data_IF_270143258224
#
_entry.id   IF_270143258224
#
_cell.length_a   1.000
_cell.length_b   1.000
_cell.length_c   1.000
_cell.angle_alpha   90.00
_cell.angle_beta   90.00
_cell.angle_gamma   90.00
#
_symmetry.space_group_name_H-M   'P 1'
#
loop_
_entity.id
_entity.type
_entity.pdbx_description
1 polymer ?
#
# COMPACT_ATOMS: atom_id res chain seq x y z
N UNK A 1 -5.65 12.37 -1.14
CA UNK A 1 -5.25 10.55 -0.85
C UNK A 1 -4.24 10.53 -1.89
N UNK A 2 -3.48 9.28 -1.11
CA UNK A 2 -2.34 9.18 -1.62
C UNK A 2 -2.00 7.64 -2.48
N UNK A 3 -2.17 7.05 -3.50
CA UNK A 3 -2.31 5.36 -4.01
C UNK A 3 -0.57 5.05 -4.06
N UNK A 4 -0.74 4.32 -3.13
CA UNK A 4 1.13 3.94 -3.47
C UNK A 4 1.07 2.56 -3.31
N UNK A 5 2.52 2.32 -4.26
CA UNK A 5 2.84 0.92 -4.01
C UNK A 5 4.36 1.45 -3.66
N UNK A 6 5.12 1.14 -2.44
CA UNK A 6 6.35 0.77 -2.07
C UNK A 6 7.36 -0.22 -2.47
N UNK A 7 6.77 -1.14 -3.46
CA UNK A 7 6.89 -2.41 -3.61
C UNK A 7 8.58 -2.88 -2.25
N UNK A 8 9.43 -3.06 -2.93
CA UNK A 8 9.99 -3.50 -1.44
C UNK A 8 10.87 -2.96 -0.34
N UNK A 9 10.70 -1.56 -0.77
CA UNK A 9 10.30 -0.74 0.90
C UNK A 9 9.34 -0.40 1.59
N UNK A 10 8.22 -1.25 0.89
CA UNK A 10 6.90 -1.79 2.33
C UNK A 10 7.58 -2.89 2.72
N UNK A 11 8.61 -3.15 2.76
CA UNK A 11 8.96 -4.44 3.73
C UNK A 11 10.28 -3.71 4.26
N UNK A 12 10.89 -2.60 4.52
CA UNK A 12 11.93 -2.06 4.87
C UNK A 12 12.16 -0.60 5.36
N UNK A 13 11.16 0.11 5.14
CA UNK A 13 10.93 1.31 4.62
C UNK A 13 10.26 2.52 6.25
N UNK A 14 10.92 2.46 7.44
CA UNK A 14 9.72 2.99 8.18
C UNK A 14 10.06 4.83 7.87
N UNK A 15 11.23 5.17 7.19
CA UNK A 15 11.11 6.09 6.62
C UNK A 15 9.70 6.76 5.61
N UNK A 16 9.55 6.15 4.89
CA UNK A 16 8.48 6.26 4.05
C UNK A 16 6.86 6.15 5.07
N UNK A 17 6.80 5.42 6.24
CA UNK A 17 5.39 4.93 6.74
C UNK A 17 5.86 6.54 7.65
N UNK A 18 6.86 6.91 8.59
CA UNK A 18 6.66 8.05 9.39
C UNK A 18 6.87 9.63 8.37
N UNK A 19 7.07 8.93 7.34
CA UNK A 19 6.19 10.53 6.00
C UNK A 19 5.17 10.45 5.46
N UNK A 20 4.36 8.99 5.53
CA UNK A 20 3.38 9.31 5.54
C UNK A 20 2.01 9.68 6.39
N UNK A 21 2.36 9.18 7.64
CA UNK A 21 2.25 9.26 8.83
C UNK A 21 2.23 11.24 9.47
N UNK A 22 3.50 11.58 8.93
CA UNK A 22 3.84 13.22 9.12
C UNK A 22 2.40 14.02 8.22
N UNK A 23 2.17 13.26 6.92
CA UNK A 23 1.58 14.74 6.65
C UNK A 23 0.10 14.47 6.50
N UNK A 24 -0.21 13.24 7.15
CA UNK A 24 -1.42 13.80 7.18
C UNK A 24 -2.80 13.36 6.65
N UNK A 25 -2.04 12.83 5.16
CA UNK A 25 -2.66 12.80 4.05
C UNK A 25 -3.11 10.91 4.13
N UNK A 26 -4.78 10.90 3.67
CA UNK A 26 -4.92 9.08 3.64
C UNK A 26 -4.57 8.52 2.67
N UNK A 27 -4.01 7.56 3.11
CA UNK A 27 -3.66 6.55 1.56
C UNK A 27 -3.73 5.16 1.68
N UNK A 28 -4.03 4.46 0.31
CA UNK A 28 -4.53 3.23 0.22
C UNK A 28 -3.11 2.87 -0.53
N UNK A 29 -2.53 1.46 0.18
CA UNK A 29 -1.12 0.21 -0.22
C UNK A 29 -1.90 -0.32 -1.21
N UNK A 30 -1.27 -0.40 -2.38
CA UNK A 30 -1.19 -0.99 -3.64
C UNK A 30 0.00 -1.99 -3.84
N UNK A 31 -0.52 -3.18 -4.07
CA UNK A 31 0.58 -4.52 -4.51
C UNK A 31 0.01 -4.92 -5.95
N UNK A 32 0.70 -4.69 -7.01
CA UNK A 32 0.26 -5.62 -8.31
C UNK A 32 0.77 -7.10 -8.30
N UNK A 33 1.28 -7.74 -7.45
CA UNK A 33 1.15 -9.39 -7.50
C UNK A 33 0.47 -9.92 -5.91
N UNK A 34 0.09 -10.68 -5.75
CA UNK A 34 -0.47 -11.37 -4.76
C UNK A 34 1.10 -11.61 -3.34
N UNK A 35 1.32 -10.75 -2.86
CA UNK A 35 2.36 -10.73 -1.74
C UNK A 35 2.49 -12.06 -0.87
N UNK A 36 1.04 -12.31 -0.49
CA UNK A 36 1.02 -13.64 0.54
C UNK A 36 1.07 -14.96 -0.11
N UNK A 37 1.18 -15.13 -1.59
CA UNK A 37 1.89 -16.26 -2.29
C UNK A 37 3.44 -16.18 -2.21
N UNK A 38 3.74 -15.41 -1.71
CA UNK A 38 5.25 -14.80 -2.39
C UNK A 38 6.12 -14.83 -1.01
N UNK A 39 7.53 -14.83 -1.13
CA UNK A 39 8.82 -15.31 0.20
C UNK A 39 7.72 -14.75 1.59
N UNK A 40 8.22 -14.99 2.70
CA UNK A 40 7.26 -14.63 3.69
C UNK A 40 8.03 -13.43 4.15
N UNK A 41 9.53 -12.75 4.28
CA UNK A 41 9.69 -11.57 4.24
C UNK A 41 8.76 -10.11 3.44
N UNK A 42 7.84 -11.12 2.71
CA UNK A 42 7.16 -9.96 1.80
C UNK A 42 5.52 -9.97 2.27
N UNK A 43 5.28 -10.56 3.39
CA UNK A 43 4.11 -10.21 4.03
C UNK A 43 4.18 -9.61 5.24
N UNK A 44 4.96 -8.93 5.96
CA UNK A 44 4.73 -7.82 6.41
C UNK A 44 5.37 -6.51 5.76
N UNK A 45 4.63 -5.53 6.02
CA UNK A 45 4.36 -4.29 5.68
C UNK A 45 4.22 -3.36 6.93
N UNK A 46 5.31 -2.34 6.39
CA UNK A 46 5.58 -1.51 7.38
C UNK A 46 4.61 0.32 7.22
N UNK A 47 3.70 -0.37 6.12
CA UNK A 47 2.51 0.51 5.89
C UNK A 47 1.39 0.64 5.93
N UNK A 48 0.82 -1.22 6.28
CA UNK A 48 -0.39 -1.84 5.83
C UNK A 48 -1.34 -1.53 7.41
N UNK A 49 -0.65 -1.37 8.18
CA UNK A 49 -0.82 -0.92 9.67
C UNK A 49 -1.34 0.19 9.59
N UNK A 50 -0.83 1.69 9.12
CA UNK A 50 -1.66 2.75 9.03
C UNK A 50 -2.55 3.39 7.58
N UNK A 51 -2.65 2.03 6.65
CA UNK A 51 -3.26 2.61 5.35
C UNK A 51 -4.45 2.40 5.60
N UNK A 52 -5.78 3.24 4.87
CA UNK A 52 -6.99 2.79 4.99
C UNK A 52 -7.39 1.74 4.64
N UNK A 53 -6.65 1.11 3.56
CA UNK A 53 -7.04 -0.66 2.62
C UNK A 53 -5.70 -0.80 2.07
N UNK A 54 -5.59 -2.28 1.93
CA UNK A 54 -4.38 -3.10 1.05
C UNK A 54 -5.20 -3.53 -0.39
N UNK A 55 -4.59 -3.37 -1.10
CA UNK A 55 -5.07 -4.42 -2.39
C UNK A 55 -3.77 -4.91 -3.03
N UNK A 56 -4.02 -6.15 -3.10
CA UNK A 56 -2.73 -7.08 -3.05
C UNK A 56 -3.60 -8.13 -4.08
N UNK A 57 -2.55 -8.38 -5.36
CA UNK A 57 -2.74 -9.54 -5.96
C UNK A 57 -3.23 -9.20 -7.55
N UNK A 58 -4.48 -7.97 -7.52
CA UNK A 58 -4.73 -7.76 -8.90
C UNK A 58 -4.63 -7.08 -10.06
N UNK A 59 -2.96 -6.89 -9.89
CA UNK A 59 -2.38 -6.33 -11.53
C UNK A 59 -2.61 -4.68 -11.44
N UNK A 60 -2.61 -4.19 -12.31
CA UNK A 60 -2.69 -3.26 -12.66
C UNK A 60 -4.51 -2.38 -12.43
N UNK A 61 -4.91 -3.29 -12.19
CA UNK A 61 -6.19 -2.88 -11.41
C UNK A 61 -6.70 -3.03 -10.44
N UNK A 62 -5.31 -2.60 -9.76
CA UNK A 62 -5.56 -2.64 -7.95
C UNK A 62 -5.56 -1.03 -7.90
N UNK A 63 -4.42 -0.49 -9.16
CA UNK A 63 -4.68 1.36 -8.54
C UNK A 63 -5.89 1.97 -9.53
N UNK A 64 -7.21 1.21 -10.62
CA UNK A 64 -8.44 1.50 -10.24
C UNK A 64 -9.40 1.34 -9.30
N UNK A 65 -9.19 0.15 -8.85
CA UNK A 65 -9.96 0.24 -7.71
C UNK A 65 -9.46 0.91 -6.28
N UNK A 66 -8.18 1.33 -5.83
CA UNK A 66 -7.94 2.22 -5.04
C UNK A 66 -8.24 3.82 -5.43
N UNK A 67 -7.97 3.94 -6.95
CA UNK A 67 -8.71 5.55 -7.17
C UNK A 67 -10.04 5.80 -7.05
N UNK A 68 -10.71 4.59 -7.43
CA UNK A 68 -12.20 4.45 -7.81
C UNK A 68 -12.71 4.65 -5.70
N UNK A 69 -11.55 3.69 -4.76
CA UNK A 69 -11.91 4.43 -2.98
C UNK A 69 -11.54 5.68 -3.15
N UNK A 70 -10.76 6.25 -3.45
CA UNK A 70 -9.91 7.35 -3.12
C UNK A 70 -10.86 8.58 -3.50
N UNK A 71 -11.79 8.11 -4.71
CA UNK A 71 -12.70 9.32 -5.38
C UNK A 71 -14.00 9.44 -4.40
N UNK A 72 -14.61 8.32 -3.45
CA UNK A 72 -15.97 7.78 -3.56
C UNK A 72 -15.87 8.66 -2.08
N UNK A 73 -15.01 8.78 -1.04
CA UNK A 73 -15.07 9.65 0.06
C UNK A 73 -14.66 11.22 0.02
#
# INVERSE_FOLDING_TARGET
YIIINAAAYTHTSVAIRDALSAVDIPFVEVHLSNVYKREAFRHHSYLSSTAQGVIAGLGAFGYEAALLYALAG
#
